data_IF_322042412885
#
_entry.id   IF_322042412885
#
_cell.length_a   1.000
_cell.length_b   1.000
_cell.length_c   1.000
_cell.angle_alpha   90.00
_cell.angle_beta   90.00
_cell.angle_gamma   90.00
#
_symmetry.space_group_name_H-M   'P 1'
#
loop_
_entity.id
_entity.type
_entity.pdbx_description
1 polymer ?
#
# COMPACT_ATOMS: atom_id res chain seq x y z
N UNK A 1 -0.85 -5.54 -25.07
CA UNK A 1 -2.15 -5.03 -24.58
C UNK A 1 -1.99 -3.56 -24.00
N UNK A 2 -1.45 -3.15 -24.54
CA UNK A 2 -1.08 -1.64 -24.26
C UNK A 2 -2.21 -0.52 -24.15
N UNK A 3 -2.32 0.28 -23.02
CA UNK A 3 -4.06 1.00 -22.64
C UNK A 3 -4.72 0.21 -21.37
N UNK A 4 -5.53 0.35 -21.68
CA UNK A 4 -6.62 -0.21 -20.22
C UNK A 4 -7.82 -1.09 -21.12
N UNK A 5 -8.67 -2.12 -20.29
CA UNK A 5 -10.03 -2.52 -21.14
C UNK A 5 -11.25 -1.87 -21.72
N UNK A 6 -11.33 -1.89 -23.02
CA UNK A 6 -11.48 -0.93 -23.86
C UNK A 6 -11.52 -0.06 -24.10
N UNK A 7 -10.15 0.55 -24.41
CA UNK A 7 -9.43 1.46 -24.46
C UNK A 7 -8.10 1.16 -24.96
N UNK A 8 -7.41 -0.01 -25.57
CA UNK A 8 -6.00 -0.58 -26.28
C UNK A 8 -5.93 -0.33 -27.15
N UNK A 9 -4.30 0.28 -27.32
CA UNK A 9 -3.77 0.61 -28.70
C UNK A 9 -3.57 -0.10 -29.57
N UNK A 10 -4.21 -1.47 -29.29
CA UNK A 10 -4.05 -2.72 -30.42
C UNK A 10 -5.33 -3.70 -30.63
N UNK A 11 -5.54 -3.91 -31.68
CA UNK A 11 -6.92 -5.10 -31.51
C UNK A 11 -6.26 -6.28 -31.17
N UNK A 12 -7.31 -7.27 -31.45
CA UNK A 12 -7.38 -8.81 -30.14
C UNK A 12 -6.85 -8.57 -29.06
N UNK A 13 -7.62 -7.42 -27.82
CA UNK A 13 -7.28 -7.48 -26.49
C UNK A 13 -8.72 -7.74 -26.11
N UNK A 14 -9.86 -7.86 -26.54
CA UNK A 14 -11.26 -8.29 -26.40
C UNK A 14 -10.99 -9.57 -24.99
N UNK A 15 -10.72 -10.22 -24.97
CA UNK A 15 -10.51 -11.62 -24.02
C UNK A 15 -9.20 -11.39 -23.01
N UNK A 16 -8.07 -10.70 -23.39
CA UNK A 16 -7.56 -10.02 -21.84
C UNK A 16 -8.07 -8.66 -21.25
N UNK A 17 -9.21 -8.08 -21.87
CA UNK A 17 -10.13 -6.76 -21.05
C UNK A 17 -10.83 -7.65 -20.66
N UNK A 18 -11.62 -8.79 -20.49
CA UNK A 18 -12.44 -9.70 -19.27
C UNK A 18 -11.32 -10.32 -18.46
N UNK A 19 -10.45 -10.40 -18.74
CA UNK A 19 -8.98 -10.63 -17.64
C UNK A 19 -9.05 -9.62 -16.69
N UNK A 20 -8.58 -8.25 -17.18
CA UNK A 20 -8.24 -6.91 -16.30
C UNK A 20 -9.48 -6.55 -16.07
N UNK A 21 -10.54 -6.81 -16.45
CA UNK A 21 -11.93 -6.39 -15.90
C UNK A 21 -12.04 -7.31 -14.40
N UNK A 22 -12.22 -8.40 -14.85
CA UNK A 22 -11.85 -9.17 -13.87
C UNK A 22 -11.54 -9.06 -12.29
N UNK A 23 -10.03 -8.89 -12.76
CA UNK A 23 -8.78 -8.51 -11.36
C UNK A 23 -9.59 -7.06 -11.35
N UNK A 24 -9.83 -5.98 -11.71
CA UNK A 24 -10.25 -4.72 -11.26
C UNK A 24 -11.63 -4.60 -10.29
N UNK A 25 -12.53 -5.72 -10.67
CA UNK A 25 -13.61 -5.69 -10.06
C UNK A 25 -13.50 -6.41 -8.71
N UNK A 26 -12.95 -7.33 -8.64
CA UNK A 26 -12.57 -8.08 -7.51
C UNK A 26 -11.47 -7.42 -6.51
N UNK A 27 -11.28 -6.43 -6.87
CA UNK A 27 -9.87 -5.44 -6.13
C UNK A 27 -10.88 -4.71 -5.56
N UNK A 28 -11.93 -3.87 -6.42
CA UNK A 28 -12.98 -3.38 -5.99
C UNK A 28 -13.87 -3.68 -4.72
N UNK A 29 -14.21 -5.05 -5.19
CA UNK A 29 -15.31 -5.48 -3.79
C UNK A 29 -14.52 -6.32 -2.92
N UNK A 30 -13.25 -6.78 -2.92
CA UNK A 30 -12.23 -7.20 -1.67
C UNK A 30 -11.93 -6.13 -0.57
N UNK A 31 -11.67 -4.91 -0.98
CA UNK A 31 -11.27 -4.03 -0.42
C UNK A 31 -12.50 -2.38 0.05
N UNK A 32 -13.36 -2.73 -0.97
CA UNK A 32 -14.59 -1.66 -0.32
C UNK A 32 -14.37 -0.56 -1.22
N UNK A 33 -13.59 0.00 -2.66
CA UNK A 33 -13.29 0.80 -3.43
C UNK A 33 -13.80 1.35 -4.45
N UNK A 34 -14.09 2.27 -5.20
CA UNK A 34 -14.16 2.78 -6.21
C UNK A 34 -13.54 2.28 -7.34
N UNK A 35 -12.15 2.85 -6.87
CA UNK A 35 -11.35 2.44 -8.19
C UNK A 35 -10.35 1.66 -7.87
N UNK A 36 -9.69 0.48 -8.94
CA UNK A 36 -8.93 -0.14 -8.74
C UNK A 36 -7.45 0.10 -10.05
N UNK A 37 -6.30 0.27 -10.13
CA UNK A 37 -5.63 -0.41 -11.15
C UNK A 37 -4.50 -1.43 -10.91
N UNK A 38 -4.94 -2.27 -11.44
CA UNK A 38 -4.05 -3.79 -11.55
C UNK A 38 -2.99 -4.19 -12.38
N UNK A 39 -2.30 -3.01 -13.33
CA UNK A 39 -1.39 -3.05 -13.85
C UNK A 39 0.30 -2.49 -13.41
N UNK A 40 0.46 -2.08 -11.94
CA UNK A 40 1.75 -1.99 -11.56
C UNK A 40 2.39 -3.34 -11.63
N UNK A 41 3.88 -3.33 -12.19
CA UNK A 41 4.47 -4.52 -11.98
C UNK A 41 5.21 -4.78 -10.88
N UNK A 42 4.89 -3.99 -9.67
CA UNK A 42 5.65 -4.52 -8.60
C UNK A 42 5.05 -3.14 -7.68
N UNK A 43 5.08 -3.51 -6.40
CA UNK A 43 4.83 -2.23 -5.23
C UNK A 43 5.51 -1.19 -5.58
N UNK A 44 6.53 -1.14 -5.81
CA UNK A 44 7.68 -0.49 -6.14
C UNK A 44 7.01 0.66 -7.49
N UNK A 45 7.02 0.20 -8.00
CA UNK A 45 6.11 1.32 -9.53
C UNK A 45 4.65 1.62 -9.17
N UNK A 46 4.11 0.78 -8.39
CA UNK A 46 2.50 1.31 -7.92
C UNK A 46 3.00 2.43 -6.76
N UNK A 47 3.85 2.90 -6.05
CA UNK A 47 4.58 3.86 -5.52
C UNK A 47 4.59 5.07 -6.50
N UNK A 48 5.43 4.46 -7.29
CA UNK A 48 6.04 5.68 -7.69
C UNK A 48 5.00 6.24 -8.67
N UNK A 49 4.23 5.41 -9.59
CA UNK A 49 3.03 6.09 -10.01
C UNK A 49 2.46 7.11 -9.23
N UNK A 50 2.09 6.60 -7.89
CA UNK A 50 1.40 7.39 -7.37
C UNK A 50 2.14 8.77 -6.63
N UNK A 51 3.48 8.47 -6.58
CA UNK A 51 4.45 9.92 -6.16
C UNK A 51 4.08 10.80 -7.22
N UNK A 52 4.15 10.21 -8.51
CA UNK A 52 4.19 11.00 -9.96
C UNK A 52 2.79 11.53 -10.15
N UNK A 53 1.77 11.17 -9.76
CA UNK A 53 1.07 11.66 -9.92
C UNK A 53 0.20 12.76 -8.76
N UNK A 54 1.00 12.44 -7.53
CA UNK A 54 0.20 13.11 -6.61
C UNK A 54 1.61 14.88 -6.21
N UNK A 55 2.66 14.23 -6.45
CA UNK A 55 3.69 15.38 -5.72
C UNK A 55 4.45 15.54 -7.25
N UNK A 56 5.23 16.73 -6.84
CA UNK A 56 6.64 17.04 -7.92
C UNK A 56 7.65 16.94 -7.70
N UNK A 57 8.58 16.47 -8.16
CA UNK A 57 10.17 16.64 -7.57
C UNK A 57 10.63 17.73 -6.91
N UNK A 58 11.36 17.17 -6.00
CA UNK A 58 11.37 18.43 -5.34
C UNK A 58 10.47 18.60 -3.91
N UNK A 59 9.15 18.25 -4.02
CA UNK A 59 8.35 18.32 -3.02
C UNK A 59 8.96 17.51 -1.89
N UNK A 60 8.52 18.09 -0.55
CA UNK A 60 8.36 17.85 0.67
C UNK A 60 7.47 16.13 1.06
N UNK A 61 8.23 15.20 1.37
CA UNK A 61 6.97 14.12 1.58
C UNK A 61 7.79 13.54 2.83
N UNK A 62 6.62 13.07 3.78
CA UNK A 62 7.04 12.26 4.50
C UNK A 62 6.32 10.81 4.69
N UNK A 63 7.71 9.85 5.10
CA UNK A 63 7.68 8.49 4.97
C UNK A 63 7.76 7.96 6.72
N UNK A 64 7.82 6.95 6.46
CA UNK A 64 8.46 6.09 8.11
C UNK A 64 9.81 5.60 7.97
N UNK A 65 11.22 5.97 8.73
CA UNK A 65 12.02 5.33 8.17
C UNK A 65 12.53 3.95 8.21
N UNK A 66 14.08 3.84 7.20
CA UNK A 66 13.63 2.09 7.45
C UNK A 66 14.07 1.67 8.69
N UNK A 67 15.23 2.24 9.70
CA UNK A 67 15.29 1.89 11.18
C UNK A 67 13.72 2.02 11.67
N UNK A 68 12.67 2.33 11.66
CA UNK A 68 11.71 2.49 12.51
C UNK A 68 10.53 1.27 11.69
N UNK A 69 11.09 0.70 10.75
CA UNK A 69 10.21 -0.72 10.10
C UNK A 69 9.54 -0.23 8.64
N UNK A 70 10.07 1.12 7.62
CA UNK A 70 9.41 1.73 6.75
C UNK A 70 10.43 1.05 5.47
N UNK A 71 9.62 0.92 4.17
CA UNK A 71 9.93 0.60 2.73
C UNK A 71 11.43 1.76 2.47
N UNK A 72 12.17 0.58 1.64
CA UNK A 72 12.70 1.24 0.76
C UNK A 72 11.90 2.41 -0.39
N UNK A 73 11.16 2.11 -0.78
CA UNK A 73 10.34 3.44 -1.50
C UNK A 73 9.90 4.20 -0.66
N UNK A 74 9.51 4.27 0.54
CA UNK A 74 9.20 5.55 1.32
C UNK A 74 10.35 6.23 1.88
N UNK A 75 11.45 6.77 0.82
CA UNK A 75 12.10 7.86 0.56
C UNK A 75 13.44 7.35 0.86
N UNK A 76 14.15 6.28 0.95
CA UNK A 76 15.54 5.89 1.04
C UNK A 76 16.20 6.52 0.27
N UNK A 77 17.57 6.97 0.84
CA UNK A 77 18.56 8.08 -0.10
C UNK A 77 19.29 7.15 -1.45
N UNK A 78 19.15 6.14 -1.47
CA UNK A 78 19.34 4.84 -2.44
C UNK A 78 18.39 4.61 -2.99
N UNK A 79 17.47 4.57 -2.99
CA UNK A 79 16.01 4.73 -3.81
C UNK A 79 15.69 5.52 -4.72
N UNK A 80 15.08 5.58 -5.57
CA UNK A 80 14.55 6.89 -7.09
C UNK A 80 13.41 8.03 -5.61
N UNK A 81 12.57 7.50 -4.91
CA UNK A 81 12.00 7.98 -4.03
C UNK A 81 12.81 9.34 -2.94
N UNK A 82 14.01 8.42 -2.44
CA UNK A 82 14.69 9.85 -1.80
C UNK A 82 15.36 10.64 -2.72
N UNK A 83 15.35 10.12 -4.11
CA UNK A 83 16.29 10.99 -4.81
C UNK A 83 15.29 11.85 -6.07
N UNK A 84 14.23 12.06 -5.82
CA UNK A 84 13.41 12.90 -6.48
C UNK A 84 12.62 13.54 -5.63
N UNK A 85 12.35 13.29 -4.78
CA UNK A 85 11.77 14.00 -3.66
C UNK A 85 12.08 14.29 -1.80
N UNK A 86 11.81 15.29 -1.52
CA UNK A 86 12.48 15.46 -0.22
C UNK A 86 11.79 15.23 0.93
N UNK A 87 12.04 13.93 1.35
CA UNK A 87 11.60 13.20 2.01
C UNK A 87 11.78 13.62 3.98
N UNK A 88 11.58 13.71 4.85
CA UNK A 88 11.37 13.73 6.22
C UNK A 88 10.80 12.36 6.85
N UNK A 89 11.53 11.81 6.92
CA UNK A 89 11.27 10.82 7.87
C UNK A 89 10.93 10.87 9.54
N UNK A 90 9.57 9.93 9.67
CA UNK A 90 9.18 9.89 11.00
C UNK A 90 9.25 8.39 11.80
N UNK A 91 9.35 8.05 12.69
CA UNK A 91 10.24 7.17 13.27
C UNK A 91 9.02 7.02 14.58
N UNK A 92 9.35 5.92 15.07
CA UNK A 92 8.64 5.01 16.58
C UNK A 92 9.01 5.84 17.85
N UNK A 93 8.65 5.85 18.59
CA UNK A 93 9.00 6.39 19.80
C UNK A 93 10.05 4.98 20.87
N UNK A 94 10.45 5.60 21.71
CA UNK A 94 11.20 4.31 22.67
C UNK A 94 10.48 3.08 23.06
N UNK A 95 9.52 3.07 22.66
CA UNK A 95 8.55 1.24 23.34
C UNK A 95 8.11 1.00 21.79
N UNK A 96 8.61 1.73 20.45
CA UNK A 96 8.69 0.81 19.00
C UNK A 96 7.19 0.99 18.52
N UNK A 97 6.36 1.71 19.00
CA UNK A 97 5.25 2.60 18.51
C UNK A 97 5.48 3.84 17.71
N UNK A 98 4.49 4.06 16.15
CA UNK A 98 4.36 5.15 15.61
C UNK A 98 3.93 5.96 16.88
N UNK A 99 4.59 7.13 17.08
CA UNK A 99 4.69 8.63 17.87
C UNK A 99 3.69 9.69 17.04
N UNK A 100 2.38 9.56 16.91
CA UNK A 100 1.16 10.50 16.35
C UNK A 100 1.61 11.66 16.66
N UNK A 101 1.89 12.04 18.15
CA UNK A 101 1.92 13.79 18.08
C UNK A 101 3.80 14.06 17.90
N UNK A 102 4.85 13.47 18.08
CA UNK A 102 5.41 13.62 17.07
C UNK A 102 5.56 13.96 15.38
N UNK A 103 5.12 12.91 15.09
CA UNK A 103 4.51 13.25 13.93
C UNK A 103 3.86 14.29 13.14
N UNK A 104 2.78 14.45 13.83
CA UNK A 104 1.90 15.53 13.33
C UNK A 104 2.55 16.98 14.39
N UNK A 105 3.93 17.30 14.78
CA UNK A 105 4.84 18.20 15.26
C UNK A 105 5.43 18.56 14.23
N UNK A 106 6.60 17.42 13.25
CA UNK A 106 7.09 16.88 12.43
C UNK A 106 6.35 17.58 11.47
N UNK A 107 5.44 17.24 10.73
CA UNK A 107 4.54 17.81 9.70
C UNK A 107 4.31 19.19 9.42
N UNK A 108 3.72 19.39 10.80
CA UNK A 108 3.42 21.24 11.33
C UNK A 108 4.52 21.95 10.95
N UNK A 109 5.82 21.16 10.94
CA UNK A 109 6.96 22.07 10.66
C UNK A 109 7.37 22.18 9.48
N UNK A 110 7.59 21.16 8.56
CA UNK A 110 8.22 20.68 7.07
C UNK A 110 6.71 20.73 6.21
N UNK A 111 5.34 20.97 6.64
CA UNK A 111 4.32 21.40 5.42
C UNK A 111 4.64 20.15 4.61
N UNK A 112 4.68 18.76 5.00
CA UNK A 112 4.38 18.11 3.71
C UNK A 112 3.42 18.23 2.49
N UNK A 113 3.58 18.06 1.36
CA UNK A 113 2.64 17.90 0.29
C UNK A 113 1.89 16.64 0.53
N UNK A 114 2.67 15.32 0.64
CA UNK A 114 2.34 13.90 0.89
C UNK A 114 2.80 13.09 2.13
N UNK A 115 1.91 12.46 2.86
CA UNK A 115 2.11 11.82 4.09
C UNK A 115 2.50 10.50 3.50
N UNK A 116 3.17 9.82 3.79
CA UNK A 116 3.35 8.00 3.16
C UNK A 116 2.89 7.36 4.97
N UNK A 117 1.90 6.64 4.74
CA UNK A 117 2.03 5.26 5.63
C UNK A 117 1.94 4.03 5.55
N UNK A 118 2.63 2.74 6.63
CA UNK A 118 2.62 1.45 6.08
C UNK A 118 3.97 1.31 6.26
N UNK A 119 4.09 0.24 6.68
CA UNK A 119 5.43 -0.25 7.39
C UNK A 119 5.82 -1.11 6.26
N UNK A 120 7.20 -2.17 6.38
CA UNK A 120 7.90 -3.41 5.94
C UNK A 120 7.66 -4.33 7.21
N UNK A 121 8.20 -3.18 8.54
CA UNK A 121 8.80 -3.95 10.04
C UNK A 121 7.86 -3.39 10.60
N UNK A 122 7.04 -3.48 10.62
CA UNK A 122 6.58 -2.87 12.27
C UNK A 122 4.73 -3.36 12.47
N UNK A 123 5.36 -4.04 13.52
CA UNK A 123 4.52 -5.13 14.39
C UNK A 123 3.05 -4.80 14.54
N UNK A 124 2.91 -3.66 14.61
CA UNK A 124 1.67 -3.13 15.38
C UNK A 124 0.73 -2.53 14.52
N UNK A 125 -0.84 -2.55 14.79
CA UNK A 125 -1.35 -1.97 14.24
C UNK A 125 -1.63 -0.17 14.12
N UNK A 126 -1.93 0.57 12.78
CA UNK A 126 -1.39 1.61 12.06
C UNK A 126 -2.86 1.88 12.51
N UNK A 127 -2.89 3.38 13.27
CA UNK A 127 -4.59 3.80 13.09
C UNK A 127 -4.37 4.89 11.91
N UNK A 128 -4.92 4.59 10.57
CA UNK A 128 -5.15 5.39 9.38
C UNK A 128 -5.97 6.48 9.62
N UNK A 129 -6.99 6.38 10.79
CA UNK A 129 -7.94 7.46 10.98
C UNK A 129 -7.25 8.75 11.31
N UNK A 130 -6.41 8.67 12.26
CA UNK A 130 -5.43 9.44 12.82
C UNK A 130 -4.70 10.13 12.00
N UNK A 131 -3.55 9.19 11.28
CA UNK A 131 -2.72 9.64 10.51
C UNK A 131 -3.47 10.81 8.84
N UNK A 132 -5.16 10.28 8.78
CA UNK A 132 -5.73 10.83 8.17
C UNK A 132 -6.03 12.60 8.36
N UNK A 133 -6.82 12.30 9.70
CA UNK A 133 -6.69 13.77 10.53
C UNK A 133 -5.19 14.50 10.67
N UNK A 134 -4.31 13.75 10.67
CA UNK A 134 -2.92 14.64 10.55
C UNK A 134 -2.63 15.26 9.16
N UNK A 135 -2.83 14.29 8.05
CA UNK A 135 -2.64 14.86 6.69
C UNK A 135 -3.17 16.40 6.42
N UNK A 136 -4.71 16.27 6.62
CA UNK A 136 -5.60 17.20 7.01
C UNK A 136 -5.23 18.48 7.28
N UNK A 137 -4.82 18.16 8.64
CA UNK A 137 -4.50 19.59 9.94
C UNK A 137 -3.56 20.27 8.84
N UNK A 138 -2.58 19.32 8.18
CA UNK A 138 -1.54 20.29 7.82
C UNK A 138 -1.71 20.57 6.18
N UNK A 139 -2.75 20.08 5.49
CA UNK A 139 -2.89 20.24 4.03
C UNK A 139 -2.15 19.62 3.59
N UNK A 140 -1.98 17.76 3.51
CA UNK A 140 -1.18 17.02 3.07
C UNK A 140 -1.97 16.01 2.64
N UNK A 141 -1.60 15.35 1.59
CA UNK A 141 -2.55 14.14 1.43
C UNK A 141 -1.50 12.72 1.99
N UNK A 142 -2.55 11.90 1.82
CA UNK A 142 -2.28 10.80 2.50
C UNK A 142 -2.00 9.71 1.69
N UNK A 143 -1.20 8.87 1.46
CA UNK A 143 -0.89 7.49 0.98
C UNK A 143 -0.78 6.36 1.49
N UNK A 144 -1.25 5.72 1.72
CA UNK A 144 -1.01 4.23 2.12
C UNK A 144 -0.47 3.14 1.77
N UNK A 145 0.21 2.86 1.63
CA UNK A 145 1.19 1.51 1.40
C UNK A 145 0.52 0.04 2.08
N UNK A 146 -0.50 -0.63 2.08
CA UNK A 146 -0.63 -1.73 2.51
C UNK A 146 0.18 -3.09 2.03
N UNK A 147 1.20 -2.92 1.92
CA UNK A 147 1.96 -4.43 1.02
C UNK A 147 1.74 -5.79 1.90
N UNK A 148 2.17 -5.11 3.09
CA UNK A 148 2.58 -6.39 4.33
C UNK A 148 1.09 -6.76 4.90
N UNK A 149 0.48 -6.03 5.18
CA UNK A 149 -1.13 -6.26 5.97
C UNK A 149 -2.22 -6.26 4.61
N UNK A 150 -2.12 -6.37 3.45
CA UNK A 150 -2.97 -6.34 2.37
C UNK A 150 -4.07 -7.48 2.73
N UNK A 151 -3.60 -8.93 2.88
CA UNK A 151 -4.49 -9.86 3.36
C UNK A 151 -5.02 -9.99 4.43
N UNK A 152 -4.50 -9.24 5.60
CA UNK A 152 -4.99 -8.95 7.08
C UNK A 152 -6.17 -7.92 6.78
N UNK A 153 -5.64 -6.64 5.79
CA UNK A 153 -7.11 -6.03 5.81
C UNK A 153 -8.54 -6.50 4.64
N UNK A 154 -7.70 -7.51 3.88
CA UNK A 154 -8.75 -7.83 3.09
C UNK A 154 -9.62 -8.89 3.53
N UNK A 155 -8.73 -9.84 5.15
CA UNK A 155 -9.79 -10.29 6.33
C UNK A 155 -10.23 -9.99 7.12
N UNK A 156 -10.29 -8.65 6.90
CA UNK A 156 -10.84 -7.81 8.37
C UNK A 156 -9.80 -7.36 9.51
N UNK A 157 -9.01 -8.00 9.64
CA UNK A 157 -8.14 -8.13 10.96
C UNK A 157 -7.36 -6.99 11.02
N UNK A 158 -7.04 -6.34 9.98
CA UNK A 158 -6.34 -4.68 9.94
C UNK A 158 -7.33 -3.65 9.81
N UNK A 159 -7.32 -2.21 10.40
CA UNK A 159 -8.39 -1.62 9.92
C UNK A 159 -7.55 -0.99 8.43
N UNK A 160 -9.15 -1.16 7.76
CA UNK A 160 -8.86 -1.03 6.50
C UNK A 160 -8.15 0.71 6.15
N UNK A 161 -7.48 1.37 4.78
CA UNK A 161 -6.91 3.05 4.70
C UNK A 161 -7.64 2.83 3.99
N UNK A 162 -8.48 2.74 2.99
CA UNK A 162 -9.05 2.69 2.36
C UNK A 162 -10.48 4.00 2.31
N UNK A 163 -11.04 4.15 3.50
CA UNK A 163 -11.98 5.58 3.95
C UNK A 163 -11.05 6.40 4.01
N UNK A 164 -9.60 6.27 4.64
CA UNK A 164 -8.77 7.62 5.09
C UNK A 164 -7.82 8.09 3.93
N UNK A 165 -7.55 7.76 3.45
CA UNK A 165 -6.18 7.70 2.53
C UNK A 165 -6.73 8.15 1.18
N UNK A 166 -5.97 9.38 0.54
CA UNK A 166 -6.44 9.48 -0.90
C UNK A 166 -5.73 8.68 -1.74
N UNK A 167 -5.01 7.98 -1.90
CA UNK A 167 -4.52 6.75 -2.32
C UNK A 167 -4.13 5.36 -1.61
N UNK A 168 -4.59 4.12 -1.82
CA UNK A 168 -3.76 2.71 -1.17
C UNK A 168 -3.01 2.22 -2.67
N UNK A 169 -1.70 2.20 -2.15
CA UNK A 169 -1.03 1.07 -2.65
C UNK A 169 -0.69 -0.23 -1.93
N UNK A 170 -0.48 -1.35 -2.87
CA UNK A 170 0.11 -2.54 -2.24
C UNK A 170 0.43 -3.43 -3.27
N UNK A 171 1.03 -4.65 -2.89
CA UNK A 171 1.68 -5.87 -3.76
C UNK A 171 0.68 -7.01 -3.31
N UNK A 172 0.52 -7.99 -3.93
CA UNK A 172 -0.26 -9.01 -4.33
C UNK A 172 0.68 -9.90 -3.77
N UNK A 173 1.87 -10.12 -3.68
CA UNK A 173 2.37 -11.70 -3.15
C UNK A 173 2.65 -11.73 -1.44
N UNK A 174 2.63 -10.74 -1.19
CA UNK A 174 2.78 -11.17 0.62
C UNK A 174 1.47 -11.74 1.49
N UNK A 175 1.23 -10.85 2.40
CA UNK A 175 -0.63 -11.58 3.01
C UNK A 175 -1.03 -12.06 1.98
N UNK A 176 -1.58 -10.93 1.21
CA UNK A 176 -2.80 -11.20 -0.14
C UNK A 176 -2.18 -12.45 -0.46
N UNK A 177 -1.49 -12.96 -0.10
CA UNK A 177 -0.95 -14.73 -1.04
C UNK A 177 -0.84 -14.75 -3.00
N UNK A 178 -1.16 -13.66 -3.57
CA UNK A 178 -1.18 -13.53 -4.75
C UNK A 178 -0.02 -13.88 -5.65
N UNK A 179 0.29 -13.50 -6.84
CA UNK A 179 1.95 -12.91 -8.16
C UNK A 179 2.17 -11.79 -7.68
N UNK A 180 3.17 -12.13 -7.88
CA UNK A 180 4.35 -10.91 -7.88
C UNK A 180 3.91 -9.66 -8.64
N UNK A 181 3.48 -8.99 -8.14
CA UNK A 181 2.87 -7.41 -8.84
C UNK A 181 2.62 -6.51 -7.80
N UNK A 182 1.99 -5.47 -8.61
CA UNK A 182 1.32 -4.43 -7.39
C UNK A 182 -0.27 -3.78 -7.88
N UNK A 183 -0.90 -3.15 -7.15
CA UNK A 183 -1.82 -2.23 -7.31
C UNK A 183 -2.28 -1.27 -6.32
N UNK A 184 -3.14 -0.27 -7.31
CA UNK A 184 -3.61 1.20 -6.70
C UNK A 184 -4.89 1.18 -6.53
N UNK A 185 -5.19 1.76 -5.63
CA UNK A 185 -6.77 1.46 -5.06
C UNK A 185 -7.11 3.17 -4.71
N UNK A 186 -8.23 3.62 -4.89
CA UNK A 186 -9.06 4.71 -4.20
C UNK A 186 -10.43 5.03 -4.58
N UNK A 187 -10.73 6.16 -3.91
CA UNK A 187 -11.57 6.97 -4.44
C UNK A 187 -12.25 6.95 -6.23
N UNK A 188 -13.41 7.27 -7.15
CA UNK A 188 -13.13 7.33 -8.15
C UNK A 188 -13.35 9.01 -8.34
N UNK A 189 -13.11 9.84 -7.45
CA UNK A 189 -12.79 11.44 -7.39
C UNK A 189 -11.29 11.58 -7.66
N UNK A 190 -10.77 11.02 -6.31
CA UNK A 190 -9.13 10.76 -6.66
C UNK A 190 -8.51 10.00 -7.84
N UNK A 191 -9.09 9.13 -8.57
CA UNK A 191 -8.37 8.50 -9.53
C UNK A 191 -8.51 9.61 -10.61
N UNK A 192 -9.93 10.06 -11.00
CA UNK A 192 -9.77 11.43 -11.82
C UNK A 192 -9.24 12.38 -11.20
N UNK A 193 -8.84 13.00 -10.23
CA UNK A 193 -8.41 14.04 -9.93
C UNK A 193 -6.59 13.59 -10.54
N UNK A 194 -6.04 12.59 -9.69
CA UNK A 194 -5.06 12.67 -9.52
C UNK A 194 -4.43 11.53 -10.82
N UNK A 195 -5.55 11.11 -11.87
CA UNK A 195 -5.40 10.35 -13.19
C UNK A 195 -4.42 9.54 -13.12
N UNK A 196 -4.46 8.74 -12.10
CA UNK A 196 -3.43 7.57 -11.97
C UNK A 196 -3.42 6.71 -13.06
N UNK A 197 -4.34 6.17 -13.80
CA UNK A 197 -4.35 5.77 -14.86
C UNK A 197 -3.07 5.90 -16.03
N UNK A 198 -3.09 7.22 -16.05
CA UNK A 198 -1.97 7.68 -17.08
C UNK A 198 -0.69 7.95 -16.58
N UNK A 199 -1.12 8.13 -15.16
CA UNK A 199 0.61 8.09 -14.37
C UNK A 199 1.26 6.12 -14.23
N UNK A 200 0.64 5.13 -14.33
CA UNK A 200 0.96 3.58 -14.13
C UNK A 200 1.45 3.85 -16.35
N UNK A 201 0.08 4.09 -17.15
CA UNK A 201 0.65 4.00 -18.63
C UNK A 201 -0.01 5.23 -19.35
N UNK A 202 0.48 5.93 -19.74
CA UNK A 202 2.27 5.63 -20.11
C UNK A 202 3.28 6.31 -19.64
N UNK A 203 2.79 6.82 -18.31
CA UNK A 203 3.75 7.14 -17.34
C UNK A 203 4.92 6.73 -17.21
N UNK A 204 4.79 5.34 -15.98
CA UNK A 204 5.98 4.96 -16.13
C UNK A 204 6.49 3.73 -16.35
N UNK A 205 5.19 2.82 -17.34
CA UNK A 205 5.53 1.42 -17.83
C UNK A 205 5.09 1.08 -19.22
N UNK A 206 4.90 0.54 -19.96
CA UNK A 206 4.38 0.18 -21.66
C UNK A 206 3.59 -0.86 -20.90
N UNK A 207 3.53 -2.18 -22.09
CA UNK A 207 2.56 -2.98 -22.02
C UNK A 207 2.41 -3.54 -20.67
N UNK A 208 1.16 -4.22 -20.17
CA UNK A 208 0.87 -4.83 -19.15
C UNK A 208 1.34 -6.39 -18.82
N UNK A 209 1.44 -6.97 -17.80
CA UNK A 209 1.74 -8.32 -17.91
C UNK A 209 0.70 -8.78 -17.35
N UNK A 210 -0.32 -9.40 -18.52
CA UNK A 210 -1.61 -9.70 -18.77
C UNK A 210 -1.65 -11.08 -17.96
N UNK A 211 -0.80 -11.94 -18.07
CA UNK A 211 -0.22 -13.21 -17.06
C UNK A 211 -0.37 -13.10 -15.91
N UNK A 212 0.45 -11.98 -15.07
CA UNK A 212 0.36 -11.78 -13.96
C UNK A 212 -1.09 -11.00 -13.62
N UNK A 213 -1.98 -10.57 -14.30
CA UNK A 213 -2.98 -9.79 -14.09
C UNK A 213 -4.10 -10.76 -13.96
N UNK A 214 -4.01 -11.89 -14.98
CA UNK A 214 -5.09 -13.62 -14.86
C UNK A 214 -4.70 -13.64 -12.81
N UNK A 215 -3.26 -14.18 -12.81
CA UNK A 215 -2.77 -14.64 -11.60
C UNK A 215 -3.79 -13.55 -10.04
N UNK A 216 -3.49 -12.36 -10.66
CA UNK A 216 -4.22 -11.25 -9.41
C UNK A 216 -5.73 -11.45 -9.30
N UNK A 217 -6.31 -12.05 -10.54
CA UNK A 217 -7.77 -12.01 -10.84
C UNK A 217 -8.08 -13.53 -9.86
N UNK A 218 -7.22 -14.62 -10.36
CA UNK A 218 -7.72 -16.02 -9.18
C UNK A 218 -7.13 -15.41 -8.00
N UNK A 219 -6.18 -14.99 -7.61
CA UNK A 219 -5.78 -13.98 -6.13
C UNK A 219 -7.04 -13.50 -5.54
N UNK A 220 -7.55 -12.87 -5.68
CA UNK A 220 -8.69 -11.81 -5.37
C UNK A 220 -9.42 -12.59 -5.49
N UNK A 221 -10.10 -12.92 -5.85
CA UNK A 221 -11.22 -14.52 -6.01
C UNK A 221 -11.03 -15.35 -4.97
N UNK A 222 -9.81 -15.94 -4.67
CA UNK A 222 -9.16 -16.39 -3.44
C UNK A 222 -9.41 -16.03 -2.17
N UNK A 223 -9.13 -14.69 -2.31
CA UNK A 223 -9.17 -13.40 -1.20
C UNK A 223 -10.82 -13.27 -0.37
N UNK A 224 -11.73 -13.38 -1.43
CA UNK A 224 -13.37 -12.95 -1.69
C UNK A 224 -13.26 -14.51 -0.76
N UNK A 225 -13.06 -15.39 -0.52
CA UNK A 225 -13.76 -16.77 -0.19
C UNK A 225 -13.45 -16.63 1.24
N UNK A 226 -14.26 -16.89 2.45
CA UNK A 226 -14.44 -17.02 3.54
C UNK A 226 -13.08 -17.93 3.99
N UNK A 227 -12.87 -18.76 3.62
CA UNK A 227 -11.63 -19.71 4.09
C UNK A 227 -10.37 -18.90 4.13
N UNK A 228 -10.10 -17.68 3.30
CA UNK A 228 -9.09 -16.51 3.28
C UNK A 228 -9.00 -16.33 5.01
N UNK A 229 -9.93 -15.73 5.51
CA UNK A 229 -10.18 -15.36 6.52
C UNK A 229 -9.85 -16.24 7.79
N UNK A 230 -9.94 -17.48 7.59
CA UNK A 230 -8.91 -18.72 8.39
C UNK A 230 -7.86 -18.35 8.28
N UNK A 231 -7.42 -18.25 7.07
CA UNK A 231 -5.60 -18.42 6.26
C UNK A 231 -5.14 -17.10 7.32
N UNK A 232 -5.97 -15.62 6.88
CA UNK A 232 -5.55 -14.70 7.59
C UNK A 232 -4.97 -14.75 8.79
N UNK A 233 -6.44 -15.48 9.95
CA UNK A 233 -5.88 -15.51 11.21
C UNK A 233 -5.20 -15.89 11.82
N UNK A 234 -4.47 -17.23 11.11
CA UNK A 234 -3.48 -18.18 11.42
C UNK A 234 -1.81 -17.41 11.34
N UNK A 235 -2.10 -16.43 10.34
CA UNK A 235 -0.97 -15.73 10.38
C UNK A 235 -0.82 -14.86 11.90
N UNK A 236 -1.86 -13.90 11.88
CA UNK A 236 -1.40 -13.38 13.22
C UNK A 236 -1.61 -14.49 14.59
N UNK A 237 -2.41 -15.38 14.50
CA UNK A 237 -2.12 -16.18 15.79
C UNK A 237 -0.84 -17.19 15.94
N UNK A 238 0.01 -17.60 14.57
CA UNK A 238 1.50 -18.12 14.27
C UNK A 238 2.26 -16.98 14.92
N UNK A 239 2.01 -15.69 14.52
CA UNK A 239 3.28 -14.20 14.80
C UNK A 239 3.34 -14.50 16.45
N UNK A 240 1.99 -14.10 17.05
CA UNK A 240 1.51 -14.02 18.34
C UNK A 240 2.40 -15.39 19.07
N UNK A 241 2.45 -16.41 18.52
CA UNK A 241 2.53 -17.63 19.21
C UNK A 241 4.41 -17.38 19.22
N UNK A 242 4.43 -17.24 17.99
CA UNK A 242 5.86 -17.16 17.84
C UNK A 242 6.99 -16.17 18.58
N UNK A 243 6.24 -15.22 18.33
CA UNK A 243 6.49 -13.50 19.87
C UNK A 243 6.73 -14.08 20.97
N UNK A 244 5.66 -14.52 21.26
CA UNK A 244 5.72 -15.33 22.78
C UNK A 244 6.66 -16.20 23.14
N UNK A 245 6.69 -17.42 22.33
CA UNK A 245 8.18 -18.57 22.25
C UNK A 245 9.10 -17.90 22.21
N UNK A 246 9.70 -16.65 21.28
CA UNK A 246 11.18 -16.37 21.72
C UNK A 246 10.84 -15.39 22.95
N UNK A 247 10.08 -14.48 23.15
CA UNK A 247 10.14 -14.13 24.58
C UNK A 247 10.44 -15.04 25.84
N UNK A 248 10.07 -15.78 25.71
CA UNK A 248 9.72 -17.00 26.67
C UNK A 248 11.60 -17.66 26.90
N UNK A 249 11.82 -17.09 26.37
CA UNK A 249 13.38 -17.60 25.67
C UNK A 249 14.35 -16.66 26.04
N UNK A 250 14.11 -15.42 26.67
CA UNK A 250 14.76 -14.15 26.69
C UNK A 250 15.48 -13.44 25.84
N UNK A 251 14.29 -13.53 24.58
CA UNK A 251 14.88 -12.66 23.44
C UNK A 251 13.77 -11.58 23.74
N UNK A 252 14.23 -10.45 23.18
CA UNK A 252 13.57 -9.02 23.22
C UNK A 252 13.32 -8.93 21.99
N UNK A 253 11.49 -8.52 21.88
CA UNK A 253 11.12 -7.94 21.15
C UNK A 253 10.43 -6.84 20.96
N UNK A 254 10.72 -6.33 19.99
CA UNK A 254 10.39 -4.88 19.86
C UNK A 254 8.98 -4.07 19.75
N UNK A 255 8.83 -3.26 20.64
CA UNK A 255 6.88 -3.18 21.21
C UNK A 255 6.71 -4.13 21.66
N UNK A 256 7.44 -5.49 22.05
CA UNK A 256 7.01 -6.13 23.39
C UNK A 256 5.88 -7.24 23.08
N UNK A 257 5.52 -7.35 21.52
CA UNK A 257 4.70 -8.31 20.52
C UNK A 257 4.20 -7.77 19.72
N UNK A 258 3.54 -8.29 18.80
CA UNK A 258 3.15 -8.07 17.51
C UNK A 258 1.19 -8.12 17.37
N UNK A 259 0.84 -7.76 16.80
CA UNK A 259 -0.59 -7.58 16.40
C UNK A 259 -1.11 -7.70 15.03
N UNK A 260 0.11 -8.32 14.15
CA UNK A 260 -0.20 -8.30 12.51
C UNK A 260 0.79 -10.01 12.79
N UNK A 261 1.36 -9.54 11.54
CA UNK A 261 2.87 -11.20 11.04
C UNK A 261 3.98 -10.48 11.32
#
# INVERSE_FOLDING_TARGET
AEGYPGKRYYGGCEYVDVVETLAIERAKKLFGCEYANVQPHSGAQANLAAFFAMVEPGDTVMGMSLDAGGHLTHGSPVNLSGKYFNFVPYGVNDEGYIDYEALYKQANKCRPRLIVAGASAYPRAIDFAKLSEIAKAVGAYLMVDMAHIAGLVAAGLHQSPVPYADVVTTTTHKTLRGPRGGMILSSAENADKFKFNKSVFPGIQGGPLMHVIAGKAVCLKEALDPSFKVYAKNIVDNADALCKGLMNRGFDIVSGGTDNH
#
